data_IF_205224031668
#
_entry.id   IF_205224031668
#
_cell.length_a   1.000
_cell.length_b   1.000
_cell.length_c   1.000
_cell.angle_alpha   90.00
_cell.angle_beta   90.00
_cell.angle_gamma   90.00
#
_symmetry.space_group_name_H-M   'P 1'
#
loop_
_entity.id
_entity.type
_entity.pdbx_description
1 polymer ?
#
# COMPACT_ATOMS: atom_id res chain seq x y z
N UNK A 1 -25.09 14.53 -26.96
CA UNK A 1 -23.55 14.13 -26.49
C UNK A 1 -24.64 13.65 -25.18
N UNK A 2 -24.33 12.26 -24.93
CA UNK A 2 -25.39 11.85 -23.32
C UNK A 2 -25.00 12.49 -22.14
N UNK A 3 -25.57 12.89 -21.23
CA UNK A 3 -25.03 13.40 -19.93
C UNK A 3 -25.44 12.34 -19.07
N UNK A 4 -24.27 11.70 -18.06
CA UNK A 4 -24.80 11.12 -16.68
C UNK A 4 -24.86 11.82 -15.87
N UNK A 5 -26.56 11.43 -15.26
CA UNK A 5 -26.85 12.17 -13.76
C UNK A 5 -27.12 11.71 -12.79
N UNK A 6 -26.79 10.39 -12.99
CA UNK A 6 -27.05 9.59 -11.44
C UNK A 6 -26.36 8.07 -12.23
N UNK A 7 -25.62 7.75 -11.42
CA UNK A 7 -25.30 5.98 -10.96
C UNK A 7 -25.58 5.09 -9.61
N UNK A 8 -26.39 4.09 -9.60
CA UNK A 8 -26.22 2.94 -8.23
C UNK A 8 -26.34 2.04 -8.75
N UNK A 9 -25.47 1.40 -7.46
CA UNK A 9 -24.83 0.14 -7.73
C UNK A 9 -25.37 -0.99 -6.71
N UNK A 10 -25.96 -2.07 -6.77
CA UNK A 10 -26.69 -2.71 -6.51
C UNK A 10 -26.08 -4.24 -6.53
N UNK A 11 -25.63 -5.30 -5.22
CA UNK A 11 -25.59 -6.44 -4.74
C UNK A 11 -26.47 -7.08 -4.61
N UNK A 12 -27.19 -7.90 -5.12
CA UNK A 12 -28.27 -9.13 -5.01
C UNK A 12 -27.99 -10.23 -5.86
N UNK A 13 -28.05 -11.25 -4.87
CA UNK A 13 -27.99 -12.93 -5.67
C UNK A 13 -26.77 -13.16 -6.36
N UNK A 14 -25.78 -12.80 -5.97
CA UNK A 14 -24.75 -13.00 -6.41
C UNK A 14 -24.65 -12.69 -7.63
N UNK A 15 -24.87 -11.67 -8.10
CA UNK A 15 -25.06 -10.48 -9.08
C UNK A 15 -24.76 -8.89 -8.77
N UNK A 16 -23.68 -8.07 -9.39
CA UNK A 16 -23.72 -6.83 -9.70
C UNK A 16 -24.64 -6.42 -10.41
N UNK A 17 -25.07 -5.68 -10.43
CA UNK A 17 -26.05 -4.44 -11.22
C UNK A 17 -25.48 -2.87 -11.03
N UNK A 18 -25.29 -2.03 -12.13
CA UNK A 18 -25.20 -0.94 -12.47
C UNK A 18 -26.78 -0.35 -12.92
N UNK A 19 -27.04 0.48 -12.04
CA UNK A 19 -28.48 1.56 -12.85
C UNK A 19 -27.17 3.17 -13.41
N UNK A 20 -28.08 3.06 -14.42
CA UNK A 20 -27.36 4.61 -14.96
C UNK A 20 -28.35 5.41 -15.21
N UNK A 21 -28.32 7.05 -14.74
CA UNK A 21 -29.61 7.71 -15.33
C UNK A 21 -28.66 8.25 -16.32
N UNK A 22 -29.51 8.78 -17.83
CA UNK A 22 -28.77 9.83 -18.52
C UNK A 22 -29.89 10.53 -19.73
N UNK A 23 -29.22 11.88 -19.88
CA UNK A 23 -29.97 12.21 -20.51
C UNK A 23 -29.84 12.65 -21.80
N UNK A 24 -30.51 12.48 -22.88
CA UNK A 24 -29.87 12.43 -23.97
C UNK A 24 -30.37 13.63 -24.93
N UNK A 25 -30.65 14.79 -25.32
CA UNK A 25 -31.12 15.86 -25.26
C UNK A 25 -32.05 16.33 -24.54
N UNK A 26 -33.62 16.10 -24.49
CA UNK A 26 -34.80 16.90 -23.24
C UNK A 26 -35.18 15.07 -22.55
N UNK A 27 -34.53 13.92 -23.34
CA UNK A 27 -35.20 12.82 -23.03
C UNK A 27 -34.30 12.26 -21.56
N UNK A 28 -34.53 11.52 -20.77
CA UNK A 28 -34.32 11.17 -19.49
C UNK A 28 -34.70 9.72 -19.95
N UNK A 29 -33.52 8.65 -19.36
CA UNK A 29 -33.65 7.41 -19.17
C UNK A 29 -32.38 7.02 -18.23
N UNK A 30 -33.15 5.50 -18.05
CA UNK A 30 -32.59 4.77 -17.02
C UNK A 30 -31.51 3.11 -17.65
N UNK A 31 -30.96 2.99 -17.83
CA UNK A 31 -29.87 2.34 -18.40
C UNK A 31 -29.24 0.93 -17.46
N UNK A 32 -30.01 -0.57 -17.13
CA UNK A 32 -29.58 -1.55 -16.17
C UNK A 32 -28.35 -2.11 -16.92
N UNK A 33 -27.74 -2.29 -15.87
CA UNK A 33 -26.36 -3.03 -16.89
C UNK A 33 -25.88 -4.31 -15.83
N UNK A 34 -25.85 -5.74 -16.19
CA UNK A 34 -25.15 -6.70 -15.02
C UNK A 34 -23.37 -6.79 -15.48
N UNK A 35 -23.08 -6.11 -14.07
CA UNK A 35 -21.78 -6.50 -14.38
C UNK A 35 -20.75 -7.64 -13.61
N UNK A 36 -21.11 -8.96 -14.60
CA UNK A 36 -20.92 -9.75 -14.64
C UNK A 36 -19.04 -10.23 -14.26
N UNK A 37 -18.67 -10.10 -15.50
CA UNK A 37 -16.76 -9.58 -15.60
C UNK A 37 -16.17 -8.88 -14.48
N UNK A 38 -16.92 -8.09 -14.06
CA UNK A 38 -16.70 -7.05 -13.13
C UNK A 38 -16.63 -7.37 -11.41
N UNK A 39 -17.35 -8.29 -11.47
CA UNK A 39 -17.93 -8.91 -10.48
C UNK A 39 -17.07 -9.99 -9.85
N UNK A 40 -16.52 -10.67 -11.26
CA UNK A 40 -15.78 -11.84 -10.79
C UNK A 40 -14.31 -11.29 -10.74
N UNK A 41 -14.21 -10.06 -11.31
CA UNK A 41 -12.78 -9.42 -11.04
C UNK A 41 -12.82 -9.09 -9.44
N UNK A 42 -13.66 -8.78 -8.88
CA UNK A 42 -13.81 -7.82 -7.68
C UNK A 42 -14.03 -9.05 -6.54
N UNK A 43 -14.17 -10.32 -6.66
CA UNK A 43 -13.82 -11.53 -6.11
C UNK A 43 -12.87 -12.39 -6.13
N UNK A 44 -11.84 -11.83 -7.24
CA UNK A 44 -10.91 -13.08 -7.09
C UNK A 44 -9.31 -11.53 -6.57
N UNK A 45 -9.83 -10.22 -6.44
CA UNK A 45 -9.11 -9.26 -5.84
C UNK A 45 -8.93 -9.26 -4.21
N UNK A 46 -10.84 -9.68 -4.06
CA UNK A 46 -10.84 -9.60 -2.77
C UNK A 46 -10.12 -11.09 -1.96
N UNK A 47 -10.34 -12.07 -2.96
CA UNK A 47 -9.69 -13.70 -2.85
C UNK A 47 -8.36 -13.41 -2.62
N UNK A 48 -7.49 -12.52 -3.11
CA UNK A 48 -6.12 -12.00 -3.24
C UNK A 48 -5.65 -11.19 -1.96
N UNK A 49 -6.36 -10.56 -1.50
CA UNK A 49 -6.57 -9.62 -0.15
C UNK A 49 -6.51 -10.64 1.18
N UNK A 50 -7.65 -11.41 0.91
CA UNK A 50 -7.93 -12.73 2.12
C UNK A 50 -6.56 -13.64 2.26
N UNK A 51 -6.31 -13.65 1.60
CA UNK A 51 -5.10 -14.75 0.96
C UNK A 51 -3.99 -14.13 1.90
N UNK A 52 -3.95 -13.03 1.50
CA UNK A 52 -2.10 -12.19 1.79
C UNK A 52 -2.78 -12.23 3.21
N UNK A 53 -3.75 -11.52 3.85
CA UNK A 53 -3.97 -10.87 4.58
C UNK A 53 -3.95 -12.33 6.26
N UNK A 54 -4.16 -13.14 5.48
CA UNK A 54 -4.24 -14.97 5.79
C UNK A 54 -2.73 -15.12 6.45
N UNK A 55 -2.05 -15.28 5.74
CA UNK A 55 -0.39 -15.31 5.32
C UNK A 55 0.45 -14.23 6.33
N UNK A 56 0.10 -13.23 6.12
CA UNK A 56 0.62 -12.31 7.39
C UNK A 56 0.25 -12.26 9.26
N UNK A 57 -0.97 -12.68 9.12
CA UNK A 57 -1.53 -12.65 10.37
C UNK A 57 -1.16 -14.37 11.00
N UNK A 58 -0.62 -15.16 10.07
CA UNK A 58 -0.12 -16.10 10.80
C UNK A 58 1.55 -16.03 10.92
N UNK A 59 1.99 -14.76 10.46
CA UNK A 59 3.27 -14.50 10.65
C UNK A 59 3.23 -13.55 11.82
N UNK A 60 2.11 -13.39 12.26
CA UNK A 60 2.09 -12.22 13.35
C UNK A 60 2.37 -10.96 12.73
N UNK A 61 2.25 -10.46 11.84
CA UNK A 61 2.16 -9.12 11.11
C UNK A 61 1.12 -8.19 11.11
N UNK A 62 0.94 -7.26 11.43
CA UNK A 62 -0.20 -6.56 11.05
C UNK A 62 -0.72 -6.51 10.04
N UNK A 63 -2.06 -6.63 9.64
CA UNK A 63 -2.51 -6.97 8.84
C UNK A 63 -3.90 -5.53 8.86
N UNK A 64 -4.26 -4.77 9.65
CA UNK A 64 -5.03 -3.84 10.15
C UNK A 64 -4.23 -2.46 9.71
N UNK A 65 -5.15 -1.84 8.36
CA UNK A 65 -4.21 -0.70 7.85
C UNK A 65 -3.64 -1.06 6.57
N UNK A 66 -3.07 -2.64 6.41
CA UNK A 66 -1.96 -2.58 5.86
C UNK A 66 -2.78 -2.47 4.18
N UNK A 67 -2.42 -1.74 3.04
CA UNK A 67 -2.84 -0.76 1.74
C UNK A 67 -2.05 -1.79 0.70
N UNK A 68 -0.58 -1.76 0.82
CA UNK A 68 -0.13 -2.17 -0.44
C UNK A 68 1.12 -2.77 0.16
N UNK A 69 1.58 -3.72 -0.58
CA UNK A 69 3.00 -3.81 -0.41
C UNK A 69 3.85 -4.77 -1.74
N UNK A 70 4.83 -4.28 -1.53
CA UNK A 70 5.86 -4.10 -3.00
C UNK A 70 7.30 -5.44 -2.48
N UNK A 71 7.08 -6.72 -3.15
CA UNK A 71 8.20 -7.95 -2.74
C UNK A 71 8.73 -8.40 -3.82
N UNK A 72 8.12 -10.26 -4.26
CA UNK A 72 8.89 -10.42 -4.77
C UNK A 72 8.17 -10.02 -6.82
N UNK A 73 6.86 -10.49 -6.42
CA UNK A 73 6.23 -10.06 -7.85
C UNK A 73 6.85 -8.51 -8.84
N UNK A 74 6.97 -8.52 -10.00
CA UNK A 74 7.22 -7.98 -11.32
C UNK A 74 6.73 -7.82 -12.45
N UNK A 75 6.74 -7.17 -13.34
CA UNK A 75 6.46 -7.06 -14.60
C UNK A 75 7.70 -6.58 -15.46
N UNK A 76 8.84 -7.43 -16.08
CA UNK A 76 9.92 -6.87 -16.36
C UNK A 76 10.74 -6.44 -15.56
N UNK A 77 12.01 -5.53 -16.20
CA UNK A 77 12.66 -4.84 -15.22
C UNK A 77 12.56 -4.05 -14.77
N UNK A 78 11.33 -3.49 -14.47
CA UNK A 78 11.13 -1.55 -14.36
C UNK A 78 9.10 -1.79 -13.50
N UNK A 79 8.82 -2.65 -13.50
CA UNK A 79 7.51 -2.90 -12.80
C UNK A 79 7.78 -3.32 -11.72
N UNK A 80 7.54 -2.79 -10.34
CA UNK A 80 7.83 -3.55 -9.08
C UNK A 80 5.69 -3.43 -8.45
N UNK A 81 5.41 -5.17 -8.53
CA UNK A 81 3.69 -5.31 -8.60
C UNK A 81 3.28 -5.19 -7.28
N UNK A 82 2.58 -4.41 -6.75
CA UNK A 82 1.98 -4.48 -5.80
C UNK A 82 1.15 -5.94 -4.98
N UNK A 83 1.37 -7.13 -4.55
CA UNK A 83 0.21 -7.75 -4.24
C UNK A 83 -1.07 -7.33 -3.54
N UNK A 84 -1.46 -6.22 -3.24
CA UNK A 84 -2.44 -6.10 -3.26
C UNK A 84 -3.59 -5.79 -4.35
N UNK A 85 -2.69 -5.43 -5.76
CA UNK A 85 -3.18 -5.39 -6.77
C UNK A 85 -3.61 -3.96 -6.99
N UNK A 86 -3.56 -2.74 -5.91
CA UNK A 86 -4.07 -1.04 -6.32
C UNK A 86 -2.97 -0.40 -7.29
N UNK A 87 -1.72 -0.45 -6.41
CA UNK A 87 -0.80 1.05 -6.94
C UNK A 87 0.67 0.12 -7.28
N UNK A 88 0.99 0.15 -8.04
CA UNK A 88 2.83 -0.72 -8.65
C UNK A 88 3.09 0.43 -8.10
N UNK A 89 5.10 0.09 -8.30
CA UNK A 89 6.04 0.93 -8.35
C UNK A 89 6.69 1.16 -9.57
N UNK A 90 7.29 2.06 -9.85
CA UNK A 90 8.21 2.11 -10.94
C UNK A 90 9.82 2.06 -10.41
N UNK A 91 10.32 1.07 -11.06
CA UNK A 91 11.85 0.99 -10.88
C UNK A 91 12.65 1.76 -12.42
N UNK A 92 13.67 2.27 -11.54
CA UNK A 92 14.25 2.97 -12.60
C UNK A 92 16.12 2.64 -12.37
N UNK A 93 16.71 2.09 -13.60
CA UNK A 93 17.89 1.75 -13.53
C UNK A 93 18.37 0.57 -11.94
N UNK A 94 17.37 -0.25 -11.71
CA UNK A 94 17.17 -1.20 -10.71
C UNK A 94 17.28 -2.23 -11.02
N UNK A 95 18.07 -3.59 -10.56
CA UNK A 95 18.22 -4.79 -11.30
C UNK A 95 17.09 -5.48 -9.98
N UNK A 96 16.39 -6.33 -10.66
CA UNK A 96 15.60 -7.83 -9.60
C UNK A 96 16.38 -8.22 -8.85
N UNK A 97 15.90 -8.20 -7.61
CA UNK A 97 16.19 -8.93 -6.04
C UNK A 97 15.33 -10.02 -5.96
N UNK A 98 15.86 -11.02 -4.96
CA UNK A 98 14.36 -11.77 -3.94
C UNK A 98 13.68 -10.47 -3.72
N UNK A 99 12.47 -10.99 -3.14
CA UNK A 99 11.82 -10.02 -2.70
C UNK A 99 11.40 -8.48 -3.16
N UNK A 100 12.53 -7.93 -3.87
CA UNK A 100 12.79 -6.60 -4.19
C UNK A 100 13.56 -6.24 -5.45
N UNK A 101 14.11 -5.44 -5.30
CA UNK A 101 15.65 -4.88 -6.35
C UNK A 101 16.89 -4.06 -5.68
N UNK A 102 17.57 -4.38 -6.25
CA UNK A 102 18.93 -3.29 -5.92
C UNK A 102 19.22 -2.14 -6.85
N UNK A 103 19.45 -0.90 -6.22
CA UNK A 103 19.59 -0.12 -6.29
C UNK A 103 21.19 0.45 -6.80
N UNK A 104 21.66 -0.03 -7.55
CA UNK A 104 23.22 0.43 -7.25
C UNK A 104 23.86 1.26 -8.37
N UNK A 105 23.02 1.56 -9.68
CA UNK A 105 23.49 3.09 -10.72
C UNK A 105 22.82 4.40 -10.15
N UNK A 106 23.47 5.56 -10.42
CA UNK A 106 23.39 6.52 -10.48
C UNK A 106 21.73 6.76 -10.92
N UNK A 107 21.42 7.39 -9.62
CA UNK A 107 19.92 7.84 -10.09
C UNK A 107 18.79 6.81 -9.93
N UNK A 108 19.15 5.52 -9.21
CA UNK A 108 18.57 3.85 -9.20
C UNK A 108 17.53 4.46 -7.77
N UNK A 109 16.25 3.56 -8.41
CA UNK A 109 15.16 3.95 -7.34
C UNK A 109 14.07 3.51 -8.46
N UNK A 110 13.01 3.09 -6.81
CA UNK A 110 11.85 2.76 -7.09
C UNK A 110 10.77 3.67 -6.83
N UNK A 111 9.21 4.47 -7.99
CA UNK A 111 8.47 5.53 -7.14
C UNK A 111 7.42 4.65 -6.90
N UNK A 112 6.96 4.85 -6.15
CA UNK A 112 5.48 4.06 -5.78
C UNK A 112 4.38 5.57 -5.54
N UNK A 113 3.66 5.37 -6.40
CA UNK A 113 3.19 6.50 -6.35
C UNK A 113 1.61 6.77 -5.91
N UNK A 114 1.44 7.94 -5.10
CA UNK A 114 0.44 8.20 -4.11
C UNK A 114 -0.93 8.19 -5.12
N UNK A 115 -0.91 9.41 -5.60
CA UNK A 115 -1.69 9.73 -6.80
C UNK A 115 -1.38 9.69 -8.25
N UNK A 116 -2.00 8.85 -9.15
CA UNK A 116 -2.35 9.36 -10.26
C UNK A 116 -2.81 11.07 -10.61
N UNK A 117 -2.60 11.52 -11.32
CA UNK A 117 -2.75 13.03 -11.46
C UNK A 117 -4.03 13.09 -11.97
N UNK A 118 -5.02 13.29 -11.44
CA UNK A 118 -6.48 13.03 -11.91
C UNK A 118 -7.63 13.22 -10.71
N UNK A 119 -8.93 12.86 -11.02
CA UNK A 119 -9.94 13.39 -9.74
C UNK A 119 -9.61 12.11 -9.03
N UNK A 120 -8.92 10.57 -9.03
CA UNK A 120 -9.44 9.87 -8.24
C UNK A 120 -7.44 9.82 -7.36
N UNK A 121 -7.45 9.97 -6.42
CA UNK A 121 -6.81 10.38 -5.36
C UNK A 121 -6.65 9.02 -4.69
N UNK A 122 -5.99 8.13 -5.06
CA UNK A 122 -6.11 6.45 -4.30
C UNK A 122 -5.63 6.68 -2.94
N UNK A 123 -4.53 7.42 -2.49
CA UNK A 123 -4.13 7.22 -1.08
C UNK A 123 -4.14 8.78 -0.73
N UNK A 124 -5.02 9.41 -0.45
CA UNK A 124 -5.48 10.58 0.16
C UNK A 124 -5.14 10.54 1.84
N UNK A 125 -5.33 9.31 2.30
CA UNK A 125 -4.96 9.41 3.68
C UNK A 125 -3.23 9.42 4.04
N UNK A 126 -2.12 9.70 3.13
CA UNK A 126 -0.73 9.70 3.37
C UNK A 126 -0.77 11.19 3.67
N UNK A 127 -1.71 12.43 3.52
CA UNK A 127 -1.54 13.49 3.66
C UNK A 127 -1.43 13.58 5.26
N UNK A 128 -1.92 12.76 5.97
CA UNK A 128 -2.63 12.49 7.87
C UNK A 128 -1.59 11.85 8.30
N UNK A 129 -1.97 10.04 7.75
CA UNK A 129 -1.00 9.26 8.68
C UNK A 129 -0.78 8.25 7.29
N UNK A 130 0.53 7.70 8.02
CA UNK A 130 0.89 6.34 7.42
C UNK A 130 2.11 6.07 7.98
N UNK A 131 2.26 4.55 7.81
CA UNK A 131 4.03 4.05 7.85
C UNK A 131 4.48 3.59 6.67
N UNK A 132 5.38 3.50 6.80
CA UNK A 132 6.15 3.14 5.21
C UNK A 132 7.18 2.26 5.72
N UNK A 133 7.46 1.00 5.69
CA UNK A 133 8.81 0.49 6.74
C UNK A 133 9.01 -0.73 5.20
N UNK A 134 10.11 -0.87 4.84
CA UNK A 134 10.90 -1.53 4.38
C UNK A 134 12.43 -2.24 4.76
N UNK A 135 12.85 -3.56 4.24
CA UNK A 135 14.14 -4.10 4.30
C UNK A 135 15.09 -3.66 3.77
N UNK A 136 16.05 -2.92 4.54
CA UNK A 136 17.45 -2.44 3.38
C UNK A 136 18.66 -3.23 3.84
N UNK A 137 19.85 -3.42 2.88
CA UNK A 137 20.70 -3.88 2.97
C UNK A 137 21.84 -3.04 2.27
N UNK A 138 22.53 -1.88 3.12
CA UNK A 138 23.40 -1.40 2.57
C UNK A 138 25.01 -1.99 2.17
N UNK A 139 25.39 -2.11 0.97
CA UNK A 139 26.41 -3.03 0.27
C UNK A 139 27.71 -2.16 0.55
N UNK A 140 28.00 -0.95 0.47
CA UNK A 140 29.22 -0.47 0.22
C UNK A 140 28.59 1.03 0.74
N UNK A 141 30.25 1.57 1.19
CA UNK A 141 29.92 3.19 1.99
C UNK A 141 29.77 3.99 1.01
N UNK A 142 29.01 5.08 1.39
CA UNK A 142 28.36 6.10 -0.17
C UNK A 142 29.61 6.92 0.02
N UNK A 143 29.84 7.77 -1.26
CA UNK A 143 30.65 9.03 -1.54
C UNK A 143 30.49 9.77 -0.40
N UNK A 144 28.62 10.23 -0.05
CA UNK A 144 28.28 11.56 0.68
C UNK A 144 27.30 10.79 1.23
N UNK A 145 26.00 11.37 1.31
CA UNK A 145 24.66 11.88 2.43
C UNK A 145 24.06 10.89 1.36
N UNK A 146 23.35 9.48 1.46
CA UNK A 146 22.98 8.98 0.39
C UNK A 146 21.61 8.80 0.88
N UNK A 147 20.57 8.69 -0.11
CA UNK A 147 18.56 8.79 0.15
C UNK A 147 18.84 7.03 0.34
N UNK A 148 17.50 6.67 1.20
CA UNK A 148 17.53 5.18 1.52
C UNK A 148 15.71 4.88 0.63
N UNK A 149 14.98 5.96 1.51
CA UNK A 149 13.90 5.87 1.07
C UNK A 149 13.09 7.24 1.83
N UNK A 150 11.67 7.28 1.20
CA UNK A 150 11.31 8.85 2.28
C UNK A 150 9.81 9.30 0.81
N UNK A 151 9.20 10.48 1.48
CA UNK A 151 7.91 10.50 1.12
C UNK A 151 8.42 12.08 0.44
N UNK A 152 7.84 12.04 -1.07
CA UNK A 152 8.02 13.70 -1.44
C UNK A 152 7.08 14.84 -1.32
N UNK A 153 7.37 16.11 -1.23
CA UNK A 153 6.14 17.18 -1.30
C UNK A 153 6.41 17.60 -2.79
N UNK A 154 5.15 17.83 -3.06
CA UNK A 154 4.92 18.56 -4.45
C UNK A 154 5.74 19.43 -5.22
N UNK A 155 5.57 20.30 -4.75
CA UNK A 155 6.14 21.50 -5.30
C UNK A 155 7.32 21.99 -5.59
N UNK A 156 8.08 21.07 -4.99
CA UNK A 156 9.42 21.46 -5.17
C UNK A 156 10.15 20.38 -6.03
N UNK A 157 11.08 20.63 -6.80
CA UNK A 157 11.79 20.23 -7.21
C UNK A 157 12.65 19.05 -6.53
N UNK A 158 12.93 18.94 -5.10
CA UNK A 158 13.79 18.44 -4.11
C UNK A 158 13.24 18.29 -2.24
N UNK A 159 12.18 19.35 -2.29
CA UNK A 159 12.02 18.82 -0.79
C UNK A 159 11.13 17.31 -0.35
N UNK A 160 11.24 17.02 0.52
CA UNK A 160 11.29 15.86 1.04
C UNK A 160 10.80 16.29 2.69
N UNK A 161 9.08 15.33 2.71
CA UNK A 161 8.48 15.46 4.09
C UNK A 161 9.37 14.91 5.09
N UNK A 162 9.40 13.91 4.64
CA UNK A 162 9.94 12.71 5.82
C UNK A 162 11.11 12.12 4.93
N UNK A 163 12.22 11.57 5.04
CA UNK A 163 12.75 10.53 5.18
C UNK A 163 13.73 9.61 5.45
N UNK A 164 15.04 9.12 5.20
CA UNK A 164 15.58 8.52 5.86
C UNK A 164 16.99 8.56 4.51
N UNK A 165 18.57 8.24 4.95
CA UNK A 165 19.80 8.32 4.48
C UNK A 165 20.84 8.40 5.04
N UNK A 166 21.65 7.80 4.78
CA UNK A 166 23.14 7.05 5.18
C UNK A 166 24.44 7.74 4.67
N UNK A 167 25.21 8.00 5.36
CA UNK A 167 26.53 8.64 4.91
C UNK A 167 27.24 8.07 5.05
N UNK A 168 28.66 8.41 4.45
CA UNK A 168 30.04 8.00 4.24
C UNK A 168 30.67 7.52 6.03
N UNK A 169 29.82 8.36 6.81
CA UNK A 169 30.84 7.95 8.39
C UNK A 169 29.95 6.77 9.03
N UNK A 170 29.26 6.57 8.23
CA UNK A 170 28.69 5.08 8.88
C UNK A 170 27.30 5.68 9.89
N UNK A 171 26.86 6.63 9.55
CA UNK A 171 25.74 7.25 10.21
C UNK A 171 24.30 7.42 9.60
N UNK A 172 23.24 7.45 10.49
CA UNK A 172 22.02 7.34 10.15
C UNK A 172 21.74 9.10 10.01
N UNK A 173 20.86 9.45 8.76
CA UNK A 173 20.36 10.65 8.67
C UNK A 173 18.57 10.99 8.21
N UNK A 174 18.20 11.22 9.10
CA UNK A 174 16.77 11.66 8.79
C UNK A 174 16.29 12.93 8.05
N UNK A 175 15.70 13.02 7.36
CA UNK A 175 14.73 14.34 7.33
C UNK A 175 13.53 14.79 7.30
N UNK A 176 13.31 15.68 7.55
CA UNK A 176 12.32 16.25 8.21
C UNK A 176 11.97 17.67 7.39
N UNK A 177 11.11 18.18 6.21
CA UNK A 177 10.09 18.98 6.10
C UNK A 177 11.52 19.79 5.08
N UNK A 178 12.73 18.90 4.45
CA UNK A 178 14.16 19.23 3.87
C UNK A 178 15.00 19.35 4.76
N UNK A 179 15.17 19.24 5.81
CA UNK A 179 16.18 19.32 6.68
C UNK A 179 16.63 17.86 7.21
N UNK A 180 17.96 17.93 6.97
CA UNK A 180 18.97 16.99 7.29
C UNK A 180 19.73 16.93 8.47
N UNK A 181 19.17 15.95 9.55
CA UNK A 181 19.97 15.62 11.06
C UNK A 181 20.53 14.05 10.78
N UNK A 182 21.57 14.27 11.11
CA UNK A 182 22.73 13.56 11.73
C UNK A 182 22.20 12.79 12.91
N UNK A 183 22.49 11.56 13.18
CA UNK A 183 22.20 10.70 14.24
C UNK A 183 23.80 9.82 14.84
N UNK A 184 24.12 9.81 16.34
CA UNK A 184 24.59 9.13 16.66
C UNK A 184 24.75 7.56 16.45
N UNK A 185 23.36 7.23 15.72
CA UNK A 185 23.41 5.54 15.60
C UNK A 185 23.53 4.99 14.30
N UNK A 186 24.69 4.29 14.06
CA UNK A 186 25.38 3.49 12.87
C UNK A 186 24.73 2.80 12.43
N UNK A 187 25.53 2.48 11.13
CA UNK A 187 24.90 1.19 10.21
C UNK A 187 26.45 0.53 9.62
N UNK A 188 26.17 -0.91 9.04
CA UNK A 188 27.42 -1.50 8.59
C UNK A 188 26.87 -1.44 7.45
N UNK A 189 28.04 -2.29 6.50
CA UNK A 189 27.88 -2.84 5.19
C UNK A 189 27.42 -4.38 5.10
N UNK A 190 26.17 -4.40 4.54
CA UNK A 190 26.16 -6.00 4.43
C UNK A 190 24.89 -6.41 5.33
N UNK A 191 24.81 -6.03 6.65
CA UNK A 191 23.79 -6.18 7.55
C UNK A 191 22.58 -5.24 7.03
N UNK A 192 21.12 -6.68 7.12
CA UNK A 192 19.97 -5.81 6.49
C UNK A 192 19.31 -5.01 8.26
N UNK A 193 18.23 -4.00 7.81
CA UNK A 193 17.81 -3.38 9.03
C UNK A 193 16.46 -2.99 8.27
N UNK A 194 15.47 -3.16 9.24
CA UNK A 194 14.32 -2.90 9.03
C UNK A 194 14.35 -1.10 9.44
N UNK A 195 13.46 -0.18 8.09
CA UNK A 195 13.66 0.91 8.33
C UNK A 195 12.18 1.07 8.01
N UNK A 196 12.04 1.98 9.29
CA UNK A 196 10.05 2.97 9.08
C UNK A 196 10.22 4.29 8.81
N UNK A 197 9.16 4.85 8.23
CA UNK A 197 8.85 6.26 8.27
C UNK A 197 7.53 6.48 8.83
N UNK A 198 7.13 7.23 9.95
CA UNK A 198 5.85 7.03 9.97
C UNK A 198 5.58 8.62 10.60
N UNK A 199 4.16 9.30 9.41
CA UNK A 199 3.84 10.23 9.67
C UNK A 199 2.06 10.34 10.94
N UNK A 200 2.27 10.81 11.64
CA UNK A 200 1.17 11.46 12.61
C UNK A 200 0.48 12.46 12.76
N UNK A 201 -0.86 12.32 12.39
CA UNK A 201 -1.56 13.67 12.55
C UNK A 201 -0.95 14.87 11.70
N UNK A 202 -1.27 14.51 10.48
CA UNK A 202 -0.22 15.42 9.48
C UNK A 202 0.75 15.85 9.69
N UNK A 203 1.45 15.95 10.85
CA UNK A 203 2.92 17.03 11.27
C UNK A 203 3.88 15.76 11.89
N UNK A 204 3.37 15.20 12.57
CA UNK A 204 4.39 14.65 13.57
C UNK A 204 5.14 13.66 12.74
N UNK A 205 6.56 13.52 12.48
CA UNK A 205 7.46 12.87 11.43
C UNK A 205 8.42 11.82 12.86
N UNK A 206 8.91 10.62 12.55
CA UNK A 206 8.77 9.76 13.01
C UNK A 206 10.06 8.59 12.46
N UNK A 207 11.08 7.80 12.38
CA UNK A 207 12.16 7.58 11.69
C UNK A 207 12.55 6.35 12.84
N UNK A 208 11.88 5.04 12.11
CA UNK A 208 12.72 3.89 12.47
C UNK A 208 13.67 3.23 12.15
N UNK A 209 14.47 2.27 13.12
CA UNK A 209 15.29 1.35 12.24
C UNK A 209 15.46 0.26 13.58
N UNK A 210 15.22 -1.22 12.96
CA UNK A 210 14.99 -2.13 14.04
C UNK A 210 14.03 -2.06 15.19
N UNK A 211 13.23 -1.38 15.19
CA UNK A 211 12.01 -0.61 15.83
C UNK A 211 12.70 -0.17 17.06
N UNK A 212 13.71 0.67 16.75
CA UNK A 212 14.79 1.64 17.62
C UNK A 212 14.57 3.03 17.24
N UNK A 213 14.20 4.37 17.41
CA UNK A 213 13.95 5.09 16.80
C UNK A 213 15.38 6.21 16.12
N UNK A 214 15.50 6.79 15.42
CA UNK A 214 16.58 7.19 14.78
C UNK A 214 16.57 8.86 14.77
N UNK A 215 16.79 9.36 16.21
CA UNK A 215 16.79 10.68 16.45
C UNK A 215 15.17 11.05 17.45
N UNK A 216 14.99 12.06 17.38
CA UNK A 216 13.33 12.42 17.97
C UNK A 216 12.55 12.84 16.86
N UNK A 217 11.28 12.40 17.14
CA UNK A 217 10.49 12.68 16.42
C UNK A 217 10.47 14.36 15.84
N UNK A 218 9.80 15.25 14.79
CA UNK A 218 10.12 16.04 14.53
C UNK A 218 8.28 16.50 14.05
N UNK A 219 8.05 17.73 14.61
CA UNK A 219 6.79 18.54 14.08
C UNK A 219 7.16 19.36 13.27
N UNK A 220 6.11 19.12 11.73
CA UNK A 220 6.34 20.04 10.53
C UNK A 220 5.05 20.65 10.44
N UNK A 221 5.07 21.43 9.54
CA UNK A 221 3.83 21.96 8.56
C UNK A 221 3.35 21.11 7.91
N UNK A 222 1.69 20.95 8.54
CA UNK A 222 1.25 19.70 7.72
C UNK A 222 0.88 20.10 6.33
N UNK A 223 0.78 19.01 5.32
CA UNK A 223 0.80 18.66 3.98
C UNK A 223 -0.21 19.77 3.68
N UNK A 224 -1.36 19.73 4.21
CA UNK A 224 -2.54 20.68 3.52
C UNK A 224 -2.36 21.97 4.05
N UNK A 225 -1.79 22.92 4.61
CA UNK A 225 -1.40 24.05 5.27
C UNK A 225 -0.33 24.41 4.14
N UNK A 226 0.32 23.79 4.08
CA UNK A 226 1.36 24.02 3.10
C UNK A 226 1.14 24.33 1.18
N UNK A 227 -0.37 24.00 1.24
CA UNK A 227 -0.82 23.70 -0.53
C UNK A 227 -0.49 22.42 -0.65
N UNK A 228 0.59 21.70 -0.47
CA UNK A 228 1.14 20.35 -1.44
C UNK A 228 0.31 18.91 -0.98
N UNK A 229 0.82 18.48 -1.71
CA UNK A 229 0.37 16.80 -1.72
C UNK A 229 1.85 16.23 -1.67
N UNK A 230 1.69 14.44 -1.07
CA UNK A 230 2.87 13.67 -1.06
C UNK A 230 2.17 12.96 -2.55
N UNK A 231 2.93 13.19 -4.10
CA UNK A 231 3.07 12.44 -5.13
C UNK A 231 3.38 11.35 -5.29
N UNK A 232 4.43 10.70 -4.36
CA UNK A 232 4.73 9.34 -4.46
C UNK A 232 5.97 9.04 -2.92
N UNK A 233 6.20 7.98 -3.17
CA UNK A 233 7.61 7.86 -2.05
C UNK A 233 8.61 7.21 -3.05
N UNK A 234 10.06 7.61 -2.84
CA UNK A 234 10.94 6.76 -3.34
C UNK A 234 11.38 6.23 -2.34
N UNK A 235 12.10 4.81 -3.03
CA UNK A 235 12.86 3.75 -2.15
C UNK A 235 13.99 3.23 -3.32
N UNK A 236 15.07 3.29 -2.26
CA UNK A 236 16.59 3.27 -2.57
C UNK A 236 17.31 4.61 -2.63
N UNK A 237 17.47 4.93 -4.21
CA UNK A 237 18.11 6.19 -4.23
C UNK A 237 17.11 7.39 -4.79
N UNK A 238 17.28 8.64 -5.07
CA UNK A 238 16.80 9.57 -5.46
C UNK A 238 17.31 10.07 -6.81
N UNK A 239 16.65 11.54 -7.36
CA UNK A 239 17.15 11.85 -8.99
C UNK A 239 18.26 12.01 -8.52
N UNK A 240 19.45 12.61 -9.61
CA UNK A 240 20.64 12.89 -9.35
C UNK A 240 21.67 12.40 -8.56
N UNK A 241 21.31 11.22 -7.82
CA UNK A 241 21.94 10.78 -6.67
C UNK A 241 23.27 9.94 -7.18
N UNK A 242 24.50 9.62 -6.19
CA UNK A 242 25.42 8.84 -6.18
C UNK A 242 24.51 7.45 -6.56
N UNK A 243 25.85 7.01 -7.01
CA UNK A 243 25.00 5.21 -6.50
C UNK A 243 24.55 4.57 -5.14
N UNK A 244 23.66 4.44 -5.15
CA UNK A 244 22.59 4.00 -3.74
C UNK A 244 23.21 2.58 -3.13
N UNK A 245 23.96 1.81 -3.91
CA UNK A 245 24.30 0.63 -3.60
C UNK A 245 23.62 -0.29 -2.47
N UNK A 246 22.20 0.21 -2.63
CA UNK A 246 21.42 -0.90 -1.72
C UNK A 246 20.59 -1.94 -2.52
N UNK A 247 20.32 -3.07 -1.20
CA UNK A 247 18.94 -3.85 -1.83
C UNK A 247 17.96 -3.44 -0.92
N UNK A 248 16.83 -3.51 -1.67
CA UNK A 248 15.21 -3.04 -0.73
C UNK A 248 14.29 -4.12 -1.31
N UNK A 249 14.04 -4.59 -0.05
CA UNK A 249 13.02 -5.50 0.23
C UNK A 249 11.61 -5.49 0.72
N UNK A 250 10.87 -6.05 0.39
CA UNK A 250 9.25 -6.44 1.59
C UNK A 250 8.52 -4.82 1.69
N UNK A 251 8.48 -3.93 0.90
CA UNK A 251 8.10 -2.89 1.22
C UNK A 251 6.74 -2.63 1.78
N UNK A 252 6.12 -2.16 2.90
CA UNK A 252 4.96 -2.41 3.09
C UNK A 252 4.52 -1.08 3.33
N UNK A 253 2.91 -0.40 3.20
CA UNK A 253 2.35 0.98 3.61
C UNK A 253 1.59 0.81 4.36
N UNK A 254 1.37 1.64 5.39
CA UNK A 254 -0.15 1.21 6.01
C UNK A 254 -0.74 2.65 6.10
N UNK A 255 -2.12 3.01 6.32
CA UNK A 255 -2.86 3.72 6.79
C UNK A 255 -2.76 4.82 7.94
N UNK A 256 -2.13 3.98 8.81
CA UNK A 256 -2.23 4.84 10.44
C UNK A 256 -0.11 4.70 10.95
N UNK A 257 -0.28 5.28 11.88
CA UNK A 257 1.06 4.81 12.81
C UNK A 257 1.23 3.63 13.52
N UNK A 258 2.22 2.93 13.36
CA UNK A 258 2.33 1.84 14.01
C UNK A 258 3.06 1.87 15.01
N UNK A 259 2.55 1.36 16.25
CA UNK A 259 3.25 0.92 17.68
C UNK A 259 4.69 0.65 17.69
N UNK A 260 5.60 0.54 18.11
CA UNK A 260 7.10 -0.24 18.54
C UNK A 260 6.96 -2.03 18.69
N UNK A 261 5.59 -2.11 19.61
CA UNK A 261 5.22 -3.52 19.40
C UNK A 261 5.05 -4.26 18.13
N UNK A 262 4.22 -3.32 17.35
CA UNK A 262 4.37 -3.97 15.36
C UNK A 262 5.00 -3.64 14.72
N UNK A 263 6.00 -2.84 14.71
CA UNK A 263 6.93 -2.63 14.03
C UNK A 263 8.15 -4.08 14.22
N UNK A 264 7.90 -4.60 15.65
CA UNK A 264 9.03 -5.52 15.75
C UNK A 264 8.44 -7.17 14.92
N UNK A 265 6.98 -7.30 14.96
CA UNK A 265 6.94 -7.68 14.50
C UNK A 265 6.93 -7.98 12.44
N UNK A 266 6.88 -7.03 12.13
CA UNK A 266 7.12 -6.56 10.81
C UNK A 266 8.35 -7.35 10.14
N UNK A 267 9.30 -7.73 11.23
CA UNK A 267 11.17 -8.21 11.08
C UNK A 267 10.80 -9.30 10.75
N UNK A 268 10.23 -10.04 11.21
CA UNK A 268 10.22 -11.82 11.76
C UNK A 268 11.01 -12.64 10.24
N UNK A 269 11.79 -13.00 10.38
CA UNK A 269 12.73 -13.75 9.45
C UNK A 269 12.01 -14.70 8.82
N UNK A 270 13.15 -15.13 7.83
CA UNK A 270 12.66 -16.19 6.35
C UNK A 270 12.19 -17.61 7.24
N UNK A 271 11.56 -17.87 8.25
CA UNK A 271 11.17 -19.13 8.82
C UNK A 271 9.47 -18.83 8.09
N UNK A 272 8.85 -18.15 8.21
CA UNK A 272 7.92 -18.14 7.68
C UNK A 272 7.81 -18.39 5.97
N UNK A 273 8.59 -17.31 5.14
CA UNK A 273 8.60 -17.61 3.80
C UNK A 273 8.65 -18.92 3.03
N UNK A 274 9.00 -19.88 4.30
CA UNK A 274 8.84 -21.12 3.32
C UNK A 274 7.42 -21.88 3.23
N UNK A 275 6.37 -21.39 4.67
CA UNK A 275 5.02 -21.73 4.19
C UNK A 275 4.60 -20.96 2.94
N UNK A 276 4.76 -19.35 2.99
CA UNK A 276 4.62 -18.45 1.90
C UNK A 276 4.66 -19.03 0.50
N UNK A 277 6.07 -19.89 0.51
CA UNK A 277 6.42 -20.47 -1.18
C UNK A 277 5.24 -21.95 -1.04
N UNK A 278 5.15 -22.62 -0.27
CA UNK A 278 4.66 -23.97 0.09
C UNK A 278 3.20 -23.77 -0.56
N UNK A 279 2.12 -22.68 -0.09
CA UNK A 279 0.63 -22.38 -0.04
C UNK A 279 1.11 -21.61 -1.71
N UNK A 280 1.52 -21.12 -1.79
CA UNK A 280 1.62 -20.11 -3.36
C UNK A 280 2.03 -21.39 -4.52
N UNK A 281 2.83 -22.15 -4.35
CA UNK A 281 2.90 -23.04 -5.39
C UNK A 281 2.18 -24.41 -5.26
N UNK A 282 1.39 -25.19 -4.08
CA UNK A 282 1.32 -26.39 -4.06
C UNK A 282 -0.37 -26.11 -4.91
N UNK A 283 -1.17 -24.92 -5.38
CA UNK A 283 -2.11 -24.94 -5.87
C UNK A 283 -3.07 -25.88 -5.18
N UNK A 284 -3.52 -26.07 -4.26
CA UNK A 284 -4.52 -26.68 -3.26
C UNK A 284 -5.85 -26.61 -3.26
N UNK A 285 -6.70 -26.82 -5.04
CA UNK A 285 -7.34 -26.93 -4.98
C UNK A 285 -7.22 -28.80 -5.65
N UNK A 286 -7.45 -29.73 -4.33
CA UNK A 286 -7.66 -30.66 -4.75
C UNK A 286 -8.72 -31.42 -3.79
N UNK A 287 -9.61 -32.18 -4.78
CA UNK A 287 -11.46 -32.37 -3.76
C UNK A 287 -10.77 -33.49 -2.90
N UNK A 288 -11.38 -33.43 -1.92
CA UNK A 288 -12.00 -34.17 -1.01
C UNK A 288 -12.98 -35.23 -1.56
N UNK A 289 -12.67 -36.17 -2.24
CA UNK A 289 -13.59 -36.90 -2.87
C UNK A 289 -13.89 -37.88 -1.54
N UNK A 290 -15.06 -37.74 -1.23
CA UNK A 290 -15.88 -38.80 -0.18
C UNK A 290 -17.10 -38.38 0.14
N UNK A 291 -18.03 -38.04 -0.26
CA UNK A 291 -19.61 -38.30 -0.12
C UNK A 291 -20.54 -37.57 -0.89
N UNK A 292 -21.25 -38.64 -1.29
CA UNK A 292 -22.50 -38.63 -2.81
C UNK A 292 -23.28 -37.69 -2.91
N UNK A 293 -23.39 -36.96 -3.88
CA UNK A 293 -25.13 -36.58 -4.02
C UNK A 293 -25.79 -36.28 -3.86
N UNK A 294 -26.28 -35.33 -2.85
CA UNK A 294 -27.37 -34.55 -2.79
C UNK A 294 -27.49 -33.13 -2.49
N UNK A 295 -27.90 -32.48 -3.39
CA UNK A 295 -28.23 -30.48 -3.30
C UNK A 295 -27.06 -30.22 -2.34
N UNK A 296 -26.21 -28.91 -2.70
CA UNK A 296 -26.41 -27.94 -2.15
C UNK A 296 -26.73 -26.37 -1.98
N UNK A 297 -27.74 -26.11 -1.47
CA UNK A 297 -28.16 -24.77 -1.12
C UNK A 297 -28.08 -25.29 0.84
N UNK A 298 -27.70 -24.21 1.25
CA UNK A 298 -26.76 -23.92 3.23
C UNK A 298 -25.94 -24.37 3.12
N UNK A 299 -24.95 -24.23 3.35
CA UNK A 299 -23.39 -23.63 4.37
C UNK A 299 -22.76 -22.48 3.34
N UNK A 300 -23.00 -21.28 4.21
CA UNK A 300 -22.11 -20.33 4.67
C UNK A 300 -22.35 -20.09 5.76
N UNK A 301 -22.95 -20.19 7.02
CA UNK A 301 -23.43 -19.72 7.99
C UNK A 301 -22.50 -20.32 9.72
N UNK A 302 -21.17 -20.61 9.58
CA UNK A 302 -20.73 -21.38 10.24
C UNK A 302 -19.22 -20.92 10.61
N UNK A 303 -19.02 -19.96 9.85
CA UNK A 303 -17.13 -19.04 10.23
C UNK A 303 -17.17 -17.47 10.81
N UNK A 304 -18.54 -17.02 11.31
CA UNK A 304 -18.21 -15.57 11.59
C UNK A 304 -18.75 -15.97 13.19
N UNK A 305 -17.68 -15.50 14.29
CA UNK A 305 -17.87 -15.77 15.63
C UNK A 305 -18.74 -14.27 15.47
N UNK A 306 -20.24 -15.00 16.01
CA UNK A 306 -21.56 -13.74 17.06
C UNK A 306 -21.13 -13.45 17.67
N UNK A 307 -19.86 -12.30 17.31
CA UNK A 307 -20.32 -10.78 18.08
C UNK A 307 -19.15 -9.79 17.35
N UNK A 308 -19.56 -9.11 16.50
CA UNK A 308 -19.11 -7.79 16.04
C UNK A 308 -20.28 -6.64 16.02
N UNK A 309 -20.01 -5.91 16.48
CA UNK A 309 -21.05 -4.43 16.57
C UNK A 309 -21.40 -4.06 14.82
N UNK A 310 -22.08 -3.31 14.80
CA UNK A 310 -22.60 -3.22 13.50
C UNK A 310 -21.78 -1.89 12.89
N UNK A 311 -20.68 -1.41 13.16
CA UNK A 311 -19.39 -0.78 12.56
C UNK A 311 -19.22 -1.59 11.76
N UNK A 312 -18.78 -3.06 11.33
CA UNK A 312 -18.37 -4.05 10.88
C UNK A 312 -18.69 -3.80 9.02
N UNK A 313 -19.77 -3.51 9.11
CA UNK A 313 -20.28 -3.89 8.45
C UNK A 313 -20.47 -2.79 7.38
N UNK A 314 -20.63 -1.75 7.94
CA UNK A 314 -20.27 -0.34 7.45
C UNK A 314 -18.75 0.31 6.65
N UNK A 315 -17.78 -0.40 7.73
CA UNK A 315 -16.66 -0.50 6.79
C UNK A 315 -16.68 -1.24 5.50
N UNK A 316 -17.11 -2.65 5.34
CA UNK A 316 -16.88 -3.35 4.26
C UNK A 316 -17.66 -2.71 3.51
N UNK A 317 -19.04 -1.80 3.45
CA UNK A 317 -19.47 -1.01 2.65
C UNK A 317 -19.17 0.53 1.85
N UNK A 318 -18.50 1.02 2.80
CA UNK A 318 -17.40 2.08 2.64
C UNK A 318 -16.29 1.29 1.56
N UNK A 319 -15.38 -0.01 1.54
CA UNK A 319 -14.31 -0.05 1.36
C UNK A 319 -15.14 -0.78 -0.13
N UNK A 320 -16.19 -0.93 -0.25
CA UNK A 320 -16.66 -1.58 -1.28
C UNK A 320 -17.42 -0.43 -2.78
N UNK A 321 -17.62 0.96 -1.77
CA UNK A 321 -17.93 2.22 -2.66
C UNK A 321 -16.64 2.72 -3.28
N UNK A 322 -15.80 3.12 -2.78
CA UNK A 322 -14.43 3.46 -2.95
C UNK A 322 -13.73 2.27 -4.18
N UNK A 323 -13.72 0.61 -3.91
CA UNK A 323 -13.38 0.21 -4.77
C UNK A 323 -13.93 -0.18 -6.20
N UNK A 324 -15.47 0.65 -6.18
CA UNK A 324 -16.24 0.13 -7.45
C UNK A 324 -15.88 1.35 -8.21
N UNK A 325 -15.60 2.89 -7.57
CA UNK A 325 -15.02 3.66 -8.35
C UNK A 325 -13.75 3.40 -8.85
N UNK A 326 -12.96 2.87 -8.18
CA UNK A 326 -11.64 2.65 -8.54
C UNK A 326 -11.66 1.45 -9.69
N UNK A 327 -12.51 0.75 -9.86
CA UNK A 327 -11.71 -0.46 -10.68
C UNK A 327 -12.33 0.31 -12.06
N UNK A 328 -13.43 0.65 -11.89
CA UNK A 328 -14.25 1.08 -13.10
C UNK A 328 -14.16 2.80 -14.13
N UNK A 329 -13.49 3.27 -13.09
CA UNK A 329 -13.14 4.83 -13.10
C UNK A 329 -14.90 5.73 -13.30
N UNK A 330 -15.89 5.23 -12.59
CA UNK A 330 -16.97 5.72 -12.21
C UNK A 330 -16.66 6.97 -11.33
N UNK A 331 -17.32 8.13 -11.60
CA UNK A 331 -17.30 9.04 -11.07
C UNK A 331 -18.60 9.63 -10.31
N UNK A 332 -19.15 8.31 -9.09
CA UNK A 332 -20.45 8.20 -8.28
C UNK A 332 -20.54 8.94 -6.95
N UNK A 333 -21.23 9.98 -7.06
CA UNK A 333 -20.74 11.09 -5.73
C UNK A 333 -21.16 9.78 -4.58
N UNK A 334 -21.30 10.11 -3.06
CA UNK A 334 -21.41 9.05 -2.21
C UNK A 334 -23.00 9.97 -1.74
N UNK A 335 -24.05 8.73 -1.85
CA UNK A 335 -25.19 9.31 -1.73
C UNK A 335 -25.01 9.86 0.50
N UNK A 336 -26.00 10.45 0.59
CA UNK A 336 -26.45 10.89 2.40
C UNK A 336 -26.83 9.81 2.70
N UNK A 337 -25.68 8.77 3.93
CA UNK A 337 -26.25 8.10 4.39
C UNK A 337 -27.07 8.63 5.20
N UNK A 338 -28.81 8.63 5.26
CA UNK A 338 -29.35 8.27 6.60
C UNK A 338 -29.14 7.24 7.24
N UNK A 339 -28.95 7.94 8.29
CA UNK A 339 -29.22 6.69 9.68
C UNK A 339 -30.46 7.18 10.34
N UNK A 340 -30.89 5.68 9.58
CA UNK A 340 -32.16 5.21 10.70
C UNK A 340 -31.59 4.58 11.91
N UNK A 341 -31.78 5.31 13.13
CA UNK A 341 -31.38 4.82 14.26
C UNK A 341 -32.31 3.13 14.67
#
# INVERSE_FOLDING_TARGET
>A
MGETLANALLNSDGALHLSRESVVGTRRGISLARLTEELKTIKSTLSTWARLDASFSESSRPTAGLVGFLSDASSGDVTWIDDYRCVNAIATKAAKAKNGFNFTAPGSRAMWSMSRWGPNKQYGFVSHNFTLVATVTIHQVPSGSTPLLGAVLEDSKSKKLIGLSHSMNKTWKTVFNGKKTAHGSTWEPGREYQVALMLQDGNKGSVYVDGRPVGTPETMPTVETQGFEIPHFYIGGDEGGSGSDVTVTNVFLYNHPLSVGELKTVKKSEGSVRVLRVLLLLGLCGPLRGVTRRDPCLQWEQYVPLHASSGIIDVLLGYTFYFINFIFGLNIPFPPVQFFI
#
